data_IF_368442952576
#
_entry.id   IF_368442952576
#
_cell.length_a   1.000
_cell.length_b   1.000
_cell.length_c   1.000
_cell.angle_alpha   90.00
_cell.angle_beta   90.00
_cell.angle_gamma   90.00
#
_symmetry.space_group_name_H-M   'P 1'
#
loop_
_entity.id
_entity.type
_entity.pdbx_description
1 polymer ?
#
# COMPACT_ATOMS: atom_id res chain seq x y z
N UNK A 1 12.17 10.25 -9.11
CA UNK A 1 11.08 10.69 -8.89
C UNK A 1 10.21 11.65 -9.43
N UNK A 2 10.77 12.35 -10.88
CA UNK A 2 10.15 12.87 -11.48
C UNK A 2 10.03 12.08 -12.90
N UNK A 3 10.40 11.47 -13.23
CA UNK A 3 9.92 10.27 -14.40
C UNK A 3 9.49 8.99 -13.59
N UNK A 4 9.63 8.85 -12.35
CA UNK A 4 8.53 8.02 -11.28
C UNK A 4 6.97 8.11 -12.02
N UNK A 5 6.97 9.46 -11.40
CA UNK A 5 5.75 10.46 -11.57
C UNK A 5 5.42 10.59 -13.22
N UNK A 6 6.14 10.73 -14.20
CA UNK A 6 5.94 10.32 -15.80
C UNK A 6 5.66 9.13 -16.04
N UNK A 7 6.04 8.47 -15.46
CA UNK A 7 5.94 6.66 -15.75
C UNK A 7 4.55 6.09 -15.34
N UNK A 8 4.44 6.69 -14.25
CA UNK A 8 2.63 6.87 -13.76
C UNK A 8 1.80 7.24 -14.33
N UNK A 9 1.96 8.24 -14.46
CA UNK A 9 1.04 9.03 -15.12
C UNK A 9 0.62 8.67 -16.67
N UNK A 10 1.97 8.11 -17.27
CA UNK A 10 1.48 7.38 -18.52
C UNK A 10 0.84 5.81 -18.48
N UNK A 11 0.97 5.54 -17.60
CA UNK A 11 -0.03 4.20 -17.26
C UNK A 11 -0.92 4.29 -16.81
N UNK A 12 -1.43 5.47 -15.87
CA UNK A 12 -2.99 6.01 -15.48
C UNK A 12 -3.51 6.05 -17.07
N UNK A 13 -3.20 7.19 -17.79
CA UNK A 13 -3.57 7.32 -19.05
C UNK A 13 -3.93 6.19 -20.30
N UNK A 14 -3.74 5.08 -19.94
CA UNK A 14 -3.57 3.64 -20.72
C UNK A 14 -4.79 2.93 -20.04
N UNK A 15 -4.78 3.16 -18.56
CA UNK A 15 -5.83 2.17 -17.85
C UNK A 15 -7.09 2.18 -17.99
N UNK A 16 -7.69 0.98 -18.07
CA UNK A 16 -9.53 1.42 -18.39
C UNK A 16 -10.13 0.77 -17.28
N UNK A 17 -9.28 0.01 -16.20
CA UNK A 17 -10.31 -0.80 -15.10
C UNK A 17 -10.07 0.43 -14.05
N UNK A 18 -11.30 1.00 -13.70
CA UNK A 18 -11.91 1.91 -13.01
C UNK A 18 -11.54 1.86 -11.41
N UNK A 19 -10.73 0.50 -10.81
CA UNK A 19 -10.54 0.36 -9.32
C UNK A 19 -8.44 0.57 -10.11
N UNK A 20 -8.19 -0.40 -11.19
CA UNK A 20 -6.46 0.45 -11.38
C UNK A 20 -6.48 2.05 -11.24
N UNK A 21 -7.15 2.37 -11.70
CA UNK A 21 -7.16 3.84 -11.94
C UNK A 21 -7.19 4.12 -10.93
N UNK A 22 -8.08 4.16 -9.93
CA UNK A 22 -8.58 4.82 -8.60
C UNK A 22 -6.92 5.10 -8.02
N UNK A 23 -6.03 3.49 -8.21
CA UNK A 23 -4.82 3.02 -7.72
C UNK A 23 -3.94 3.86 -7.95
N UNK A 24 -3.20 3.98 -9.15
CA UNK A 24 -2.78 4.54 -9.63
C UNK A 24 -2.88 6.10 -9.48
N UNK A 25 -4.09 6.62 -9.52
CA UNK A 25 -4.21 8.33 -9.46
C UNK A 25 -4.06 8.34 -7.63
N UNK A 26 -4.17 7.63 -6.95
CA UNK A 26 -3.72 7.97 -5.61
C UNK A 26 -1.66 7.54 -5.37
N UNK A 27 -1.49 6.66 -6.10
CA UNK A 27 -0.43 6.86 -6.03
C UNK A 27 0.24 7.79 -6.71
N UNK A 28 0.22 8.30 -7.62
CA UNK A 28 0.52 9.66 -8.56
C UNK A 28 0.62 11.11 -7.89
N UNK A 29 -0.38 11.21 -6.85
CA UNK A 29 -0.84 12.16 -5.94
C UNK A 29 -0.04 11.94 -5.16
N UNK A 30 0.52 10.78 -4.50
CA UNK A 30 1.24 10.51 -3.22
C UNK A 30 2.37 10.99 -3.55
N UNK A 31 3.03 10.70 -4.44
CA UNK A 31 4.76 11.39 -5.19
C UNK A 31 4.39 12.38 -5.47
N UNK A 32 3.92 13.38 -5.87
CA UNK A 32 3.62 14.56 -6.15
C UNK A 32 3.81 15.52 -4.49
N UNK A 33 2.85 14.41 -3.78
CA UNK A 33 2.89 15.23 -2.48
C UNK A 33 4.15 15.36 -2.09
N UNK A 34 4.80 13.85 -1.91
CA UNK A 34 5.93 13.55 -1.13
C UNK A 34 7.05 14.63 -1.50
N UNK A 35 7.07 14.50 -3.11
CA UNK A 35 8.09 15.70 -3.72
C UNK A 35 8.31 17.17 -3.34
N UNK A 36 6.40 17.55 -2.79
CA UNK A 36 6.66 18.79 -2.46
C UNK A 36 7.13 18.64 -1.19
N UNK A 37 6.64 17.84 -0.15
CA UNK A 37 7.40 17.83 1.47
C UNK A 37 8.23 17.48 1.43
N UNK A 38 9.08 17.29 0.65
CA UNK A 38 10.37 16.72 0.29
C UNK A 38 11.55 18.34 -0.08
N UNK A 39 10.64 19.22 -0.94
CA UNK A 39 10.79 20.93 -1.43
C UNK A 39 11.12 21.52 -0.32
N UNK A 40 9.82 21.43 0.23
CA UNK A 40 9.52 22.63 1.64
C UNK A 40 10.72 22.22 2.94
N UNK A 41 10.83 20.62 2.98
CA UNK A 41 11.60 20.53 4.04
C UNK A 41 13.26 21.19 4.03
N UNK A 42 13.50 21.02 2.47
CA UNK A 42 14.94 21.36 2.21
C UNK A 42 14.98 22.83 2.58
N UNK A 43 13.63 24.04 2.12
CA UNK A 43 13.57 25.13 2.39
C UNK A 43 13.88 25.98 3.44
N UNK A 44 13.01 24.62 4.54
CA UNK A 44 12.84 24.93 6.07
C UNK A 44 13.98 24.91 6.81
N UNK A 45 15.06 23.57 6.63
CA UNK A 45 15.87 23.30 6.85
C UNK A 45 17.32 24.92 6.48
N UNK A 46 17.11 25.30 5.56
CA UNK A 46 18.20 26.64 4.91
C UNK A 46 17.94 27.76 5.28
N UNK A 47 16.67 27.80 5.83
CA UNK A 47 15.58 29.26 6.17
C UNK A 47 15.93 29.70 7.79
N UNK A 48 16.06 27.86 8.64
CA UNK A 48 16.00 27.76 10.08
C UNK A 48 16.81 28.52 10.18
N UNK A 49 18.36 28.43 10.30
CA UNK A 49 19.51 29.12 10.55
C UNK A 49 19.69 30.22 10.14
N UNK A 50 18.69 30.80 9.60
CA UNK A 50 18.35 32.36 9.22
C UNK A 50 17.41 33.43 10.53
N UNK A 51 16.94 33.13 10.60
CA UNK A 51 15.50 33.13 11.21
C UNK A 51 16.26 32.87 13.21
N UNK A 52 16.86 31.85 12.96
CA UNK A 52 17.41 31.80 14.05
C UNK A 52 18.91 32.87 14.40
N UNK A 53 19.48 33.10 13.76
CA UNK A 53 20.31 34.09 13.76
C UNK A 53 19.99 35.16 13.64
N UNK A 54 18.97 35.82 13.50
CA UNK A 54 17.66 36.93 13.44
C UNK A 54 17.35 37.11 14.88
N UNK A 55 16.78 36.12 15.32
CA UNK A 55 15.99 36.02 16.63
C UNK A 55 17.18 35.84 17.90
N UNK A 56 18.27 35.33 17.89
CA UNK A 56 19.58 35.76 18.34
C UNK A 56 20.14 37.08 18.38
N UNK A 57 20.29 37.49 17.48
CA UNK A 57 20.55 38.95 17.36
C UNK A 57 19.62 40.13 18.06
N UNK A 58 18.34 39.70 17.71
CA UNK A 58 17.68 40.80 17.94
C UNK A 58 17.11 40.65 20.00
N UNK A 59 17.82 39.85 20.48
CA UNK A 59 17.88 39.18 22.21
C UNK A 59 16.13 38.94 22.92
N UNK A 60 15.28 38.56 21.72
CA UNK A 60 14.10 38.14 22.26
C UNK A 60 13.74 36.91 21.73
N UNK A 61 14.91 35.93 21.87
CA UNK A 61 14.38 34.58 22.17
C UNK A 61 13.09 33.76 22.44
N UNK A 62 12.47 34.35 23.27
CA UNK A 62 11.31 33.96 23.77
C UNK A 62 10.26 34.31 23.04
N UNK A 63 9.91 35.48 22.69
CA UNK A 63 9.28 35.64 21.54
C UNK A 63 9.08 35.06 20.70
N UNK A 64 9.99 35.53 20.01
CA UNK A 64 10.83 34.94 18.56
C UNK A 64 9.55 33.61 18.14
N UNK A 65 10.21 32.86 19.45
CA UNK A 65 9.75 31.57 19.10
C UNK A 65 7.90 30.64 19.73
N UNK A 66 7.67 31.80 20.67
CA UNK A 66 6.40 32.12 20.75
C UNK A 66 5.58 32.56 19.61
N UNK A 67 5.68 33.32 18.70
CA UNK A 67 5.45 33.92 17.79
C UNK A 67 5.34 32.60 16.58
N UNK A 68 6.32 31.56 16.33
CA UNK A 68 6.41 31.03 15.44
C UNK A 68 5.40 29.84 15.93
N UNK A 69 5.70 29.51 17.31
CA UNK A 69 4.47 28.35 17.63
C UNK A 69 2.69 29.02 17.57
N UNK A 70 2.90 29.97 17.73
CA UNK A 70 1.37 30.50 17.57
C UNK A 70 0.66 30.63 15.93
N UNK A 71 1.98 30.43 15.06
CA UNK A 71 1.34 31.05 13.66
C UNK A 71 0.83 29.21 13.04
N UNK A 72 1.93 28.31 13.70
CA UNK A 72 1.52 27.02 13.32
C UNK A 72 -0.24 26.52 14.05
N UNK A 73 -1.21 26.41 13.31
CA UNK A 73 -2.15 26.21 13.76
C UNK A 73 -2.58 24.85 14.39
N UNK A 74 -2.86 24.29 15.56
CA UNK A 74 -3.24 22.76 15.96
C UNK A 74 -3.11 22.26 14.65
N UNK A 75 -2.34 21.19 14.58
CA UNK A 75 -2.32 20.87 13.53
C UNK A 75 -3.00 18.95 13.70
N UNK A 76 -3.86 18.63 15.24
CA UNK A 76 -3.77 17.45 15.69
C UNK A 76 -5.43 17.12 15.40
N UNK A 77 -5.92 17.59 14.29
CA UNK A 77 -7.22 16.93 13.84
C UNK A 77 -7.22 17.32 12.71
N UNK A 78 -6.38 16.84 11.42
CA UNK A 78 -6.52 16.68 10.32
C UNK A 78 -8.08 16.59 9.67
N UNK A 79 -9.21 16.81 9.10
CA UNK A 79 -9.79 15.99 8.63
C UNK A 79 -10.11 14.69 8.14
N UNK A 80 -11.17 14.27 6.93
CA UNK A 80 -10.74 13.33 7.05
C UNK A 80 -9.77 13.08 5.69
N UNK A 81 -10.83 13.97 4.29
CA UNK A 81 -9.48 14.18 3.75
C UNK A 81 -7.84 14.75 3.67
N UNK A 82 -7.82 15.63 4.31
CA UNK A 82 -6.42 15.72 5.16
C UNK A 82 -5.50 14.51 5.56
N UNK A 83 -6.41 13.97 6.20
CA UNK A 83 -5.76 12.16 6.88
C UNK A 83 -5.28 11.83 5.52
N UNK A 84 -6.39 11.56 4.64
CA UNK A 84 -5.95 10.45 3.39
C UNK A 84 -4.89 11.53 2.94
N UNK A 85 -5.27 12.39 1.90
CA UNK A 85 -3.95 12.48 1.92
C UNK A 85 -2.34 12.87 2.12
N UNK A 86 -2.29 12.93 3.36
CA UNK A 86 -1.33 12.62 4.25
C UNK A 86 -0.91 11.14 4.40
N UNK A 87 -1.71 10.51 4.37
CA UNK A 87 -1.53 8.64 4.18
C UNK A 87 -1.00 8.48 2.91
N UNK A 88 -1.33 8.76 1.94
CA UNK A 88 -0.91 8.50 0.37
C UNK A 88 0.19 9.40 0.36
N UNK A 89 0.61 10.28 0.74
CA UNK A 89 2.07 10.99 0.45
C UNK A 89 2.97 9.90 1.50
N UNK A 90 2.60 9.27 2.79
CA UNK A 90 3.42 8.45 3.59
C UNK A 90 3.45 7.28 3.07
N UNK A 91 2.74 6.88 2.63
CA UNK A 91 3.03 5.70 1.48
C UNK A 91 3.94 6.06 0.63
N UNK A 92 3.69 6.98 -0.35
CA UNK A 92 4.61 7.22 -1.68
C UNK A 92 6.05 7.20 -0.85
N UNK A 93 6.19 8.08 0.30
CA UNK A 93 7.77 7.80 1.04
C UNK A 93 8.28 6.67 1.31
N UNK A 94 7.28 5.77 1.91
CA UNK A 94 7.87 4.31 2.31
C UNK A 94 7.81 3.44 0.78
N UNK A 95 7.38 4.08 -0.32
CA UNK A 95 7.73 3.24 -1.30
C UNK A 95 6.46 2.08 -1.59
N UNK A 96 5.10 2.50 -0.79
CA UNK A 96 4.61 1.36 -0.91
C UNK A 96 3.66 2.27 -1.85
N UNK A 97 2.82 1.33 -2.86
CA UNK A 97 1.61 1.57 -3.85
C UNK A 97 0.79 0.54 -4.11
N UNK A 98 -0.20 1.79 -3.89
CA UNK A 98 -1.56 0.95 -3.77
C UNK A 98 -2.20 0.38 -5.20
N UNK A 99 -1.73 0.54 -6.23
CA UNK A 99 -1.82 -0.06 -7.48
C UNK A 99 -0.59 -1.13 -7.37
N UNK A 100 0.11 -1.64 -6.88
CA UNK A 100 0.99 -2.67 -6.72
C UNK A 100 0.37 -3.60 -5.92
N UNK A 101 0.29 -3.14 -5.02
CA UNK A 101 -1.02 -3.98 -3.78
C UNK A 101 -2.07 -4.60 -4.24
N UNK A 102 -2.58 -3.80 -5.05
CA UNK A 102 -4.13 -3.85 -5.74
C UNK A 102 -3.77 -5.45 -6.77
N UNK A 103 -2.68 -5.12 -7.68
CA UNK A 103 -2.18 -6.28 -8.66
C UNK A 103 -1.84 -7.68 -8.10
N UNK A 104 -1.52 -7.66 -6.85
CA UNK A 104 -0.72 -8.72 -5.89
C UNK A 104 -1.84 -9.64 -5.34
N UNK A 105 -2.91 -8.40 -4.71
CA UNK A 105 -4.03 -9.18 -4.56
C UNK A 105 -5.14 -9.92 -5.48
N UNK A 106 -5.14 -9.31 -6.25
CA UNK A 106 -5.63 -10.30 -7.81
C UNK A 106 -4.54 -11.37 -7.95
N UNK A 107 -3.63 -11.15 -8.22
CA UNK A 107 -2.83 -12.22 -8.33
C UNK A 107 -2.98 -13.70 -7.62
N UNK A 108 -3.31 -13.19 -5.78
CA UNK A 108 -3.17 -14.07 -5.15
C UNK A 108 -4.41 -14.43 -5.10
N UNK A 109 -5.75 -13.81 -5.42
CA UNK A 109 -6.98 -14.78 -5.72
C UNK A 109 -7.48 -15.71 -6.78
N UNK A 110 -6.59 -15.71 -7.63
CA UNK A 110 -6.57 -16.20 -9.06
C UNK A 110 -5.71 -17.57 -8.67
N UNK A 111 -4.61 -17.04 -7.52
CA UNK A 111 -4.12 -18.50 -7.72
C UNK A 111 -4.68 -19.28 -6.79
N UNK A 112 -5.37 -19.13 -5.46
CA UNK A 112 -6.00 -20.10 -4.94
C UNK A 112 -7.41 -20.48 -5.49
N UNK A 113 -8.10 -19.94 -6.91
CA UNK A 113 -8.93 -20.47 -7.67
C UNK A 113 -8.43 -21.65 -8.76
N UNK A 114 -7.53 -21.23 -8.95
CA UNK A 114 -6.67 -22.20 -10.17
C UNK A 114 -6.18 -23.32 -9.54
N UNK A 115 -6.05 -23.28 -7.53
CA UNK A 115 -5.07 -24.46 -7.45
C UNK A 115 -6.57 -25.55 -6.70
N UNK A 116 -8.09 -25.14 -6.67
CA UNK A 116 -8.67 -26.00 -6.10
C UNK A 116 -9.51 -27.08 -7.45
N UNK A 117 -9.06 -26.69 -8.93
CA UNK A 117 -9.61 -27.31 -9.77
C UNK A 117 -9.05 -28.60 -9.95
N UNK A 118 -8.04 -28.57 -9.72
CA UNK A 118 -7.14 -30.25 -9.58
C UNK A 118 -6.72 -30.89 -8.52
N UNK A 119 -8.01 -31.05 -7.89
CA UNK A 119 -8.57 -32.39 -6.85
C UNK A 119 -9.06 -33.13 -6.64
N UNK A 120 -9.79 -33.93 -7.87
CA UNK A 120 -11.44 -33.97 -8.20
C UNK A 120 -11.62 -34.85 -8.98
N UNK A 121 -10.55 -35.94 -9.37
CA UNK A 121 -10.77 -37.14 -10.13
C UNK A 121 -9.53 -38.33 -10.40
N UNK A 122 -8.98 -38.75 -9.41
CA UNK A 122 -8.32 -39.97 -9.50
C UNK A 122 -8.43 -41.09 -8.31
N UNK A 123 -9.82 -41.32 -8.70
CA UNK A 123 -10.17 -42.65 -8.44
C UNK A 123 -11.43 -43.52 -8.77
N UNK A 124 -11.28 -43.76 -9.72
CA UNK A 124 -11.73 -44.82 -10.73
C UNK A 124 -10.84 -45.89 -10.32
N UNK A 125 -11.47 -46.70 -9.78
CA UNK A 125 -10.95 -48.37 -9.76
C UNK A 125 -12.09 -48.89 -10.68
N UNK A 126 -10.87 -49.55 -11.67
CA UNK A 126 -11.09 -50.64 -12.19
C UNK A 126 -10.52 -51.68 -12.12
N UNK A 127 -10.42 -53.06 -11.00
CA UNK A 127 -9.79 -54.01 -10.96
C UNK A 127 -11.34 -54.94 -10.96
N UNK A 128 -11.76 -55.28 -12.19
CA UNK A 128 -12.14 -56.68 -12.10
C UNK A 128 -11.68 -57.70 -13.36
N UNK A 129 -11.61 -58.86 -12.40
CA UNK A 129 -11.30 -60.23 -13.37
C UNK A 129 -10.54 -61.35 -12.39
N UNK A 130 -11.79 -61.77 -11.57
CA UNK A 130 -12.34 -63.16 -12.07
C UNK A 130 -11.03 -64.02 -11.83
N UNK A 131 -11.12 -65.35 -10.74
CA UNK A 131 -12.22 -66.00 -9.96
C UNK A 131 -11.81 -66.94 -9.02
N UNK A 132 -12.59 -66.79 -8.08
CA UNK A 132 -12.94 -68.75 -7.24
C UNK A 132 -11.33 -69.03 -6.06
N UNK A 133 -12.07 -69.04 -5.22
CA UNK A 133 -12.99 -69.66 -4.43
C UNK A 133 -13.07 -70.29 -2.96
N UNK A 134 -14.09 -70.43 -2.58
CA UNK A 134 -13.77 -70.78 -0.82
C UNK A 134 -13.21 -70.59 0.16
N UNK A 135 -13.92 -70.50 1.61
CA UNK A 135 -14.11 -71.07 2.60
C UNK A 135 -15.43 -70.25 3.67
N UNK A 136 -16.20 -70.24 4.25
CA UNK A 136 -16.72 -69.60 5.35
C UNK A 136 -16.04 -70.37 6.87
N UNK A 137 -15.91 -69.23 7.50
CA UNK A 137 -16.33 -69.97 8.97
C UNK A 137 -15.96 -68.81 9.99
N UNK A 138 -16.88 -67.95 10.05
CA UNK A 138 -17.85 -67.90 11.81
C UNK A 138 -16.49 -67.40 12.81
N UNK A 139 -17.04 -65.99 12.80
CA UNK A 139 -16.64 -65.39 14.37
C UNK A 139 -17.88 -65.01 15.05
N UNK A 140 -18.12 -65.53 16.19
CA UNK A 140 -19.35 -65.26 17.42
C UNK A 140 -18.46 -64.26 18.16
N UNK A 141 -18.78 -62.88 18.48
CA UNK A 141 -18.69 -62.39 19.55
C UNK A 141 -19.53 -62.95 20.47
N UNK A 142 -18.66 -62.75 21.71
CA UNK A 142 -19.03 -61.73 23.18
C UNK A 142 -17.27 -61.82 23.80
#
# INVERSE_FOLDING_TARGET
MIQEVEALQAKLNATEDQDEERALQEDVTGKILWLCWCGICIEVEELLPQIMDYIWREGDIKQGLWKISSIVPSLTNPGDDQAHLQRIMYDAGAGTSKHRLLLAARAAEEARWSGTAISRDTTNTNTRGTSTSSQTSSTSVV
#
